data_IF_394898088809
#
_entry.id   IF_394898088809
#
_cell.length_a   1.000
_cell.length_b   1.000
_cell.length_c   1.000
_cell.angle_alpha   90.00
_cell.angle_beta   90.00
_cell.angle_gamma   90.00
#
_symmetry.space_group_name_H-M   'P 1'
#
loop_
_entity.id
_entity.type
_entity.pdbx_description
1 polymer ?
#
# COMPACT_ATOMS: atom_id res chain seq x y z
N UNK A 1 10.23 36.70 42.74
CA UNK A 1 8.84 36.97 42.74
C UNK A 1 8.34 35.67 42.83
N UNK A 2 8.11 35.01 43.29
CA UNK A 2 6.72 34.36 44.68
C UNK A 2 5.26 34.58 43.80
N UNK A 3 5.17 33.19 43.45
CA UNK A 3 3.39 32.84 43.82
C UNK A 3 2.94 33.05 45.25
N UNK A 4 1.86 33.13 45.24
CA UNK A 4 0.46 31.75 44.66
C UNK A 4 -0.60 32.44 44.48
N UNK A 5 -1.77 31.40 44.89
CA UNK A 5 -2.67 30.83 44.45
C UNK A 5 -4.38 30.91 44.66
N UNK A 6 -4.87 30.13 43.57
CA UNK A 6 -6.41 29.32 43.63
C UNK A 6 -7.17 29.83 44.99
N UNK A 7 -7.94 29.42 44.39
CA UNK A 7 -9.31 29.09 45.74
C UNK A 7 -9.95 30.34 46.08
N UNK A 8 -11.28 29.78 47.28
CA UNK A 8 -12.65 29.30 47.12
C UNK A 8 -13.60 30.11 47.18
N UNK A 9 -14.81 29.38 47.05
CA UNK A 9 -15.55 28.82 48.39
C UNK A 9 -17.21 28.48 47.28
N UNK A 10 -17.57 27.59 48.68
CA UNK A 10 -18.74 26.67 48.07
C UNK A 10 -20.27 27.34 48.99
N UNK A 11 -20.88 26.76 49.20
CA UNK A 11 -22.12 26.91 49.67
C UNK A 11 -23.56 27.87 49.27
N UNK A 12 -24.93 27.24 48.72
CA UNK A 12 -26.15 26.13 48.94
C UNK A 12 -26.64 27.29 50.25
N UNK A 13 -28.00 27.02 50.42
CA UNK A 13 -29.09 27.41 50.78
C UNK A 13 -29.83 27.95 49.50
N UNK A 14 -31.33 27.54 49.66
CA UNK A 14 -32.05 26.95 50.07
C UNK A 14 -33.63 26.49 49.65
N UNK A 15 -33.72 25.10 49.33
CA UNK A 15 -35.04 24.10 48.95
C UNK A 15 -36.54 25.34 49.96
N UNK A 16 -37.68 25.35 49.94
CA UNK A 16 -38.33 24.05 49.17
C UNK A 16 -39.90 24.19 48.41
N UNK A 17 -40.26 23.28 47.91
CA UNK A 17 -41.67 23.39 47.95
C UNK A 17 -41.72 21.75 47.02
N UNK A 18 -42.75 21.08 48.02
CA UNK A 18 -42.97 19.77 48.00
C UNK A 18 -44.21 19.43 47.39
N UNK A 19 -44.24 19.10 46.14
CA UNK A 19 -45.44 18.58 46.03
C UNK A 19 -45.25 16.69 45.38
N UNK A 20 -46.44 16.28 46.48
CA UNK A 20 -46.22 14.86 46.80
C UNK A 20 -47.32 14.32 45.55
N UNK A 21 -46.69 13.14 44.35
CA UNK A 21 -47.44 11.57 44.64
C UNK A 21 -48.94 11.73 42.95
N UNK A 22 -48.76 10.98 42.93
CA UNK A 22 -48.18 9.21 42.16
C UNK A 22 -47.65 8.91 41.29
N UNK A 23 -47.15 7.57 41.11
CA UNK A 23 -46.75 5.91 40.61
C UNK A 23 -47.99 6.33 39.40
N UNK A 24 -47.22 6.42 37.66
CA UNK A 24 -47.44 4.82 36.60
C UNK A 24 -46.49 5.47 35.73
N UNK A 25 -45.26 4.68 36.27
CA UNK A 25 -45.18 2.86 35.38
C UNK A 25 -44.86 3.67 34.39
N UNK A 26 -44.02 2.58 33.38
CA UNK A 26 -42.67 3.00 32.65
C UNK A 26 -43.05 2.85 31.08
N UNK A 27 -42.72 3.84 30.10
CA UNK A 27 -42.77 3.90 28.82
C UNK A 27 -41.73 4.63 27.97
N UNK A 28 -40.82 5.11 28.93
CA UNK A 28 -39.48 5.51 28.60
C UNK A 28 -38.27 5.09 28.37
N UNK A 29 -38.13 3.16 28.18
CA UNK A 29 -37.27 2.20 28.36
C UNK A 29 -37.99 1.04 26.76
N UNK A 30 -38.85 1.69 26.10
CA UNK A 30 -38.36 0.58 24.79
C UNK A 30 -37.90 1.29 23.34
N UNK A 31 -37.88 2.46 22.95
CA UNK A 31 -37.53 2.94 21.77
C UNK A 31 -35.50 3.04 21.83
N UNK A 32 -34.91 2.55 23.05
CA UNK A 32 -33.39 2.22 22.60
C UNK A 32 -33.17 1.09 22.24
N UNK A 33 -33.68 0.28 22.29
CA UNK A 33 -33.41 -1.51 21.74
C UNK A 33 -33.67 -1.33 20.28
N UNK A 34 -34.47 -0.56 19.81
CA UNK A 34 -34.70 -0.97 18.07
C UNK A 34 -33.68 -0.52 17.28
N UNK A 35 -32.86 0.37 17.68
CA UNK A 35 -31.96 0.90 16.17
C UNK A 35 -30.57 0.16 16.48
N UNK A 36 -30.45 -0.85 17.43
CA UNK A 36 -29.28 -1.48 17.55
C UNK A 36 -29.41 -2.69 16.36
N UNK A 37 -30.44 -2.99 15.60
CA UNK A 37 -30.69 -4.31 14.87
C UNK A 37 -30.47 -4.27 13.13
N UNK A 38 -29.61 -3.60 13.19
CA UNK A 38 -29.96 -3.32 11.70
C UNK A 38 -28.39 -3.39 11.17
N UNK A 39 -27.47 -3.27 11.73
CA UNK A 39 -25.78 -3.59 11.65
C UNK A 39 -25.65 -4.90 11.11
N UNK A 40 -26.80 -5.80 10.80
CA UNK A 40 -26.55 -7.22 9.82
C UNK A 40 -26.17 -7.18 8.50
N UNK A 41 -25.12 -6.74 8.20
CA UNK A 41 -23.66 -6.54 7.19
C UNK A 41 -23.94 -8.16 6.76
N UNK A 42 -24.81 -8.03 5.29
CA UNK A 42 -24.28 -9.47 4.90
C UNK A 42 -23.26 -9.76 4.59
N UNK A 43 -22.72 -10.74 4.66
CA UNK A 43 -21.12 -11.39 4.20
C UNK A 43 -21.03 -11.66 2.64
N UNK A 44 -21.17 -10.57 1.94
CA UNK A 44 -21.03 -10.37 0.50
C UNK A 44 -20.09 -11.69 0.30
N UNK A 45 -20.32 -12.85 -0.11
CA UNK A 45 -19.41 -13.72 -0.56
C UNK A 45 -17.79 -13.31 -1.40
N UNK A 46 -16.97 -12.79 -1.35
CA UNK A 46 -16.43 -12.73 -2.69
C UNK A 46 -16.42 -13.85 -3.91
N UNK A 47 -17.27 -13.49 -4.61
CA UNK A 47 -18.02 -14.05 -6.32
C UNK A 47 -16.28 -14.54 -6.51
N UNK A 48 -15.39 -13.51 -6.62
CA UNK A 48 -13.55 -14.11 -7.19
C UNK A 48 -12.79 -13.58 -6.43
N UNK A 49 -12.84 -14.75 -5.17
CA UNK A 49 -11.14 -14.15 -4.30
C UNK A 49 -10.12 -13.97 -4.52
N UNK A 50 -9.72 -14.63 -5.90
CA UNK A 50 -8.22 -14.64 -6.80
C UNK A 50 -8.09 -12.99 -7.10
N UNK A 51 -9.13 -12.29 -7.11
CA UNK A 51 -9.44 -10.38 -7.32
C UNK A 51 -8.62 -10.01 -6.11
N UNK A 52 -9.23 -9.96 -5.19
CA UNK A 52 -8.61 -9.76 -3.95
C UNK A 52 -7.41 -10.42 -3.16
N UNK A 53 -6.91 -11.70 -3.69
CA UNK A 53 -5.68 -11.65 -3.60
C UNK A 53 -4.55 -11.96 -4.45
N UNK A 54 -5.50 -10.92 -5.65
CA UNK A 54 -3.99 -9.94 -6.57
C UNK A 54 -2.65 -10.89 -6.61
N UNK A 55 -3.25 -12.36 -7.30
CA UNK A 55 -2.69 -13.53 -6.76
C UNK A 55 -0.72 -12.85 -7.33
N UNK A 56 -0.55 -12.45 -6.26
CA UNK A 56 1.77 -11.71 -6.40
C UNK A 56 1.83 -13.20 -6.65
N UNK A 57 2.39 -13.41 -7.67
CA UNK A 57 3.85 -14.95 -7.52
C UNK A 57 4.99 -14.28 -6.52
N UNK A 58 4.99 -13.43 -5.82
CA UNK A 58 5.79 -13.21 -5.09
C UNK A 58 5.54 -13.77 -4.01
N UNK A 59 6.26 -14.27 -3.46
CA UNK A 59 6.30 -14.75 -1.90
C UNK A 59 5.80 -14.13 -0.89
N UNK A 60 5.59 -15.22 -0.17
CA UNK A 60 4.37 -14.30 1.45
C UNK A 60 5.64 -13.35 2.34
N UNK A 61 5.16 -12.34 2.39
CA UNK A 61 6.01 -11.41 3.11
C UNK A 61 6.96 -10.35 1.84
N UNK A 62 6.97 -10.46 1.02
CA UNK A 62 7.76 -10.57 0.03
C UNK A 62 7.21 -9.42 -0.87
N UNK A 63 7.56 -8.55 -1.15
CA UNK A 63 6.96 -7.23 -2.24
C UNK A 63 7.89 -7.18 -3.66
N UNK A 64 7.24 -6.79 -4.77
CA UNK A 64 8.03 -5.96 -6.18
C UNK A 64 9.38 -5.24 -5.19
N UNK A 65 8.71 -3.96 -4.62
CA UNK A 65 9.67 -2.91 -3.87
C UNK A 65 10.63 -3.40 -2.83
N UNK A 66 10.31 -4.50 -2.04
CA UNK A 66 11.59 -5.51 -1.18
C UNK A 66 12.36 -6.23 -2.08
N UNK A 67 12.19 -6.57 -3.08
CA UNK A 67 13.10 -7.25 -4.08
C UNK A 67 14.02 -6.09 -4.42
N UNK A 68 13.24 -4.90 -5.18
CA UNK A 68 13.83 -3.98 -6.09
C UNK A 68 14.69 -3.14 -5.08
N UNK A 69 14.75 -2.88 -3.94
CA UNK A 69 15.53 -2.75 -2.42
C UNK A 69 16.61 -3.36 -2.93
N UNK A 70 16.31 -4.93 -1.95
CA UNK A 70 17.16 -5.50 -1.53
C UNK A 70 18.83 -6.24 -2.81
N UNK A 71 17.95 -6.46 -3.93
CA UNK A 71 18.67 -6.41 -5.38
C UNK A 71 19.44 -5.46 -6.57
N UNK A 72 18.49 -4.56 -6.37
CA UNK A 72 18.91 -3.13 -7.42
C UNK A 72 19.16 -2.09 -6.68
N UNK A 73 18.68 -1.57 -5.92
CA UNK A 73 19.60 0.08 -5.11
C UNK A 73 20.86 0.14 -5.25
N UNK A 74 21.58 -1.14 -4.74
CA UNK A 74 23.34 -0.54 -4.63
C UNK A 74 23.69 -0.12 -6.08
N UNK A 75 23.16 -0.21 -7.41
CA UNK A 75 23.05 0.62 -8.35
C UNK A 75 21.98 1.54 -9.04
N UNK A 76 20.76 1.27 -8.82
CA UNK A 76 19.78 1.76 -9.31
C UNK A 76 18.91 2.62 -8.14
N UNK A 77 19.56 3.38 -7.22
CA UNK A 77 18.64 4.04 -6.17
C UNK A 77 18.64 5.29 -6.88
N UNK A 78 18.23 5.98 -6.17
CA UNK A 78 18.38 8.00 -6.24
C UNK A 78 19.66 8.18 -6.33
N UNK A 79 20.38 8.21 -5.34
CA UNK A 79 21.81 8.43 -4.69
C UNK A 79 23.14 7.72 -5.93
N UNK A 80 22.49 6.05 -6.53
CA UNK A 80 23.33 5.26 -7.29
C UNK A 80 23.27 5.52 -8.68
N UNK A 81 21.98 5.58 -8.92
CA UNK A 81 21.75 5.71 -10.33
C UNK A 81 22.13 5.80 -11.27
N UNK A 82 23.59 7.44 -11.21
CA UNK A 82 24.67 7.32 -12.00
C UNK A 82 25.62 5.97 -12.59
N UNK A 83 25.70 5.17 -11.42
CA UNK A 83 26.49 3.75 -11.69
C UNK A 83 25.19 3.01 -12.59
N UNK A 84 24.34 3.26 -12.21
CA UNK A 84 23.08 1.73 -13.22
C UNK A 84 22.76 2.71 -14.87
N UNK A 85 23.13 3.34 -15.30
CA UNK A 85 22.89 3.90 -16.24
C UNK A 85 22.03 4.99 -15.89
N UNK A 86 21.87 5.69 -15.20
CA UNK A 86 20.84 6.72 -14.82
C UNK A 86 19.54 6.21 -14.83
N UNK A 87 19.40 5.00 -14.14
CA UNK A 87 18.27 4.36 -13.92
C UNK A 87 18.02 4.40 -12.35
N UNK A 88 16.50 5.01 -12.05
CA UNK A 88 16.38 5.38 -10.40
C UNK A 88 15.21 4.36 -10.33
N UNK A 89 15.33 3.48 -9.66
CA UNK A 89 14.63 2.68 -9.10
C UNK A 89 13.52 2.87 -7.62
N UNK A 90 14.10 3.37 -7.32
CA UNK A 90 13.93 3.84 -5.51
C UNK A 90 12.57 5.48 -5.96
N UNK A 91 13.02 5.80 -6.94
CA UNK A 91 11.63 7.11 -7.07
C UNK A 91 10.28 6.60 -7.24
N UNK A 92 9.65 7.37 -6.66
CA UNK A 92 7.90 7.04 -6.54
C UNK A 92 7.27 7.25 -8.17
N UNK A 93 6.24 6.08 -7.96
CA UNK A 93 5.49 6.21 -9.65
C UNK A 93 6.07 4.89 -10.75
N UNK A 94 6.42 3.92 -10.04
CA UNK A 94 6.86 2.51 -10.50
C UNK A 94 5.60 1.32 -10.14
N UNK A 95 5.27 0.70 -10.78
CA UNK A 95 6.14 0.51 -12.13
C UNK A 95 6.16 1.29 -13.25
N UNK A 96 5.14 2.13 -13.45
CA UNK A 96 4.17 2.83 -14.12
C UNK A 96 5.62 3.92 -14.70
N UNK A 97 6.60 4.31 -14.13
CA UNK A 97 7.82 4.90 -14.89
C UNK A 97 8.01 4.21 -16.01
N UNK A 98 8.93 2.63 -15.68
CA UNK A 98 9.17 1.91 -16.91
C UNK A 98 8.55 2.39 -17.80
N UNK A 99 7.50 2.49 -18.47
CA UNK A 99 7.08 2.53 -19.42
C UNK A 99 7.06 3.47 -20.15
N UNK A 100 7.31 5.01 -19.62
CA UNK A 100 7.80 6.08 -20.42
C UNK A 100 9.45 6.42 -20.16
N UNK A 101 10.40 5.65 -19.37
CA UNK A 101 11.91 5.66 -18.97
C UNK A 101 12.32 4.95 -20.38
N UNK A 102 13.53 5.61 -21.29
CA UNK A 102 13.92 4.92 -22.17
C UNK A 102 15.02 4.20 -21.19
N UNK A 103 15.68 3.10 -22.38
CA UNK A 103 16.91 1.88 -21.66
C UNK A 103 17.59 2.81 -22.57
N UNK A 104 18.71 3.24 -22.10
CA UNK A 104 19.99 3.61 -23.12
C UNK A 104 20.49 2.88 -24.36
N UNK A 105 20.29 1.81 -24.10
CA UNK A 105 20.69 0.69 -24.97
C UNK A 105 19.97 1.01 -26.12
N UNK A 106 18.37 0.91 -25.93
CA UNK A 106 18.22 1.00 -27.05
C UNK A 106 16.93 2.34 -27.44
N UNK A 107 16.76 3.39 -27.11
CA UNK A 107 16.63 4.39 -26.58
C UNK A 107 14.76 3.98 -26.87
N UNK A 108 14.27 2.70 -26.33
CA UNK A 108 12.85 2.57 -26.32
C UNK A 108 12.48 2.14 -24.42
N UNK A 109 11.54 2.50 -24.63
CA UNK A 109 10.99 2.39 -22.87
C UNK A 109 11.44 1.03 -22.16
N UNK A 110 11.83 1.15 -20.88
CA UNK A 110 12.08 -0.09 -20.43
C UNK A 110 11.22 -1.14 -20.12
N UNK A 111 9.94 -0.35 -19.94
CA UNK A 111 8.77 -1.59 -20.18
C UNK A 111 7.72 -1.63 -21.32
N UNK A 112 7.65 -2.49 -22.32
CA UNK A 112 6.66 -2.39 -23.55
C UNK A 112 4.87 -3.03 -22.76
N UNK A 113 4.61 -1.11 -22.98
CA UNK A 113 3.26 -1.33 -23.14
C UNK A 113 2.12 -2.39 -24.02
N UNK A 114 2.93 -2.32 -24.97
CA UNK A 114 2.07 -3.83 -25.79
C UNK A 114 2.53 -5.05 -25.26
N UNK A 115 3.66 -5.59 -24.85
CA UNK A 115 4.13 -6.87 -24.04
C UNK A 115 4.56 -6.59 -23.02
N UNK A 116 3.88 -6.46 -21.88
CA UNK A 116 4.81 -6.19 -20.55
C UNK A 116 5.76 -7.00 -20.24
N UNK A 117 5.09 -8.51 -20.15
CA UNK A 117 6.13 -9.46 -20.04
C UNK A 117 7.18 -9.75 -21.12
N UNK A 118 7.18 -9.06 -21.98
CA UNK A 118 8.43 -8.98 -22.58
C UNK A 118 9.69 -7.79 -22.88
N UNK A 119 9.14 -6.92 -21.87
CA UNK A 119 9.72 -5.66 -21.26
C UNK A 119 11.22 -5.83 -21.35
N UNK A 120 12.00 -4.71 -21.35
CA UNK A 120 13.23 -5.12 -21.81
C UNK A 120 13.65 -4.90 -20.02
N UNK A 121 12.71 -4.16 -19.09
CA UNK A 121 13.31 -4.28 -17.72
C UNK A 121 13.04 -5.95 -17.32
N UNK A 122 12.63 -6.97 -17.73
CA UNK A 122 12.33 -8.18 -17.63
C UNK A 122 13.41 -8.92 -18.23
N UNK A 123 13.91 -8.64 -19.25
CA UNK A 123 14.82 -9.09 -20.21
C UNK A 123 16.51 -8.70 -19.72
N UNK A 124 16.75 -7.51 -18.91
CA UNK A 124 17.77 -7.61 -17.81
C UNK A 124 17.72 -8.92 -16.64
N UNK A 125 16.70 -9.32 -16.18
CA UNK A 125 17.04 -10.23 -15.15
C UNK A 125 17.36 -11.25 -15.78
N UNK A 126 17.65 -11.92 -17.22
CA UNK A 126 18.12 -12.99 -17.82
C UNK A 126 19.14 -13.11 -18.24
N UNK A 127 20.26 -14.06 -18.51
CA UNK A 127 21.62 -14.61 -18.71
C UNK A 127 21.54 -13.62 -20.17
N UNK A 128 21.08 -13.13 -21.15
CA UNK A 128 21.20 -12.90 -22.09
C UNK A 128 20.26 -11.89 -22.64
N UNK A 129 20.18 -10.95 -22.34
CA UNK A 129 18.85 -9.35 -22.51
C UNK A 129 18.92 -8.51 -23.61
N UNK A 130 20.07 -9.15 -24.68
CA UNK A 130 20.41 -8.79 -25.58
C UNK A 130 21.00 -7.38 -25.89
N UNK A 131 21.04 -6.59 -24.63
CA UNK A 131 22.16 -5.81 -24.59
C UNK A 131 22.51 -5.42 -22.76
N UNK A 132 23.75 -5.13 -22.53
CA UNK A 132 24.27 -4.78 -21.51
C UNK A 132 24.58 -6.20 -20.64
N UNK A 133 24.76 -5.87 -19.88
CA UNK A 133 25.05 -7.63 -18.71
C UNK A 133 23.57 -7.97 -18.25
N UNK A 134 23.71 -9.50 -17.82
CA UNK A 134 22.16 -9.23 -16.50
C UNK A 134 22.80 -9.10 -15.58
N UNK A 135 21.19 -8.94 -14.94
CA UNK A 135 20.93 -8.06 -13.80
C UNK A 135 20.49 -8.93 -13.16
N UNK A 136 20.41 -8.88 -10.98
CA UNK A 136 21.54 -7.93 -10.53
C UNK A 136 22.93 -8.96 -11.02
N UNK A 137 24.33 -7.67 -10.69
CA UNK A 137 25.54 -8.26 -11.46
C UNK A 137 25.76 -8.84 -10.01
N UNK A 138 26.69 -10.36 -10.65
CA UNK A 138 27.47 -11.01 -9.26
C UNK A 138 26.56 -12.50 -8.72
N UNK A 139 25.24 -12.17 -8.78
CA UNK A 139 24.36 -12.86 -8.52
C UNK A 139 22.96 -13.07 -9.38
N UNK A 140 22.21 -13.81 -9.86
CA UNK A 140 21.15 -13.73 -10.48
C UNK A 140 19.70 -14.32 -9.69
N UNK A 141 19.05 -12.82 -9.90
CA UNK A 141 17.51 -13.32 -9.40
C UNK A 141 16.91 -14.87 -9.30
N UNK A 142 16.36 -15.06 -8.31
CA UNK A 142 15.71 -16.51 -7.90
C UNK A 142 14.47 -16.19 -9.35
N UNK A 143 14.31 -17.62 -9.12
CA UNK A 143 12.77 -17.55 -10.17
C UNK A 143 11.57 -17.11 -9.31
N UNK A 144 11.32 -17.23 -8.47
CA UNK A 144 10.32 -16.83 -7.67
C UNK A 144 10.11 -15.41 -7.71
N UNK A 145 11.38 -14.34 -6.99
CA UNK A 145 11.66 -13.26 -7.50
C UNK A 145 11.36 -12.55 -8.93
N UNK A 146 11.71 -13.32 -9.75
CA UNK A 146 11.80 -12.94 -11.04
C UNK A 146 10.33 -12.86 -11.81
N UNK A 147 9.55 -14.20 -11.42
CA UNK A 147 8.15 -14.19 -11.15
C UNK A 147 7.20 -13.00 -10.24
N UNK A 148 7.20 -12.37 -9.46
CA UNK A 148 7.45 -11.68 -8.46
C UNK A 148 7.05 -10.19 -9.32
N UNK A 149 8.29 -9.87 -9.69
CA UNK A 149 8.63 -8.93 -10.64
C UNK A 149 7.78 -8.75 -11.89
N UNK A 150 7.84 -9.96 -12.39
CA UNK A 150 7.34 -10.06 -13.66
C UNK A 150 5.61 -9.61 -13.45
N UNK A 151 4.73 -10.27 -13.00
CA UNK A 151 3.31 -10.14 -12.31
C UNK A 151 3.19 -8.51 -11.91
N UNK A 152 4.07 -8.04 -10.64
CA UNK A 152 4.24 -6.75 -10.65
C UNK A 152 4.06 -5.67 -11.54
N UNK A 153 5.20 -6.01 -12.73
CA UNK A 153 5.25 -5.07 -13.42
C UNK A 153 4.07 -5.11 -14.76
N UNK A 154 3.70 -5.87 -15.12
CA UNK A 154 2.26 -6.40 -15.98
C UNK A 154 0.96 -5.77 -15.28
N UNK A 155 0.52 -5.83 -13.82
CA UNK A 155 -0.45 -5.79 -13.34
C UNK A 155 -0.30 -3.95 -12.85
N UNK A 156 0.77 -3.09 -13.26
CA UNK A 156 1.15 -1.39 -13.27
C UNK A 156 1.37 -1.17 -14.15
N UNK A 157 0.85 -1.94 -15.62
CA UNK A 157 0.73 -1.13 -16.71
C UNK A 157 -0.35 0.53 -16.27
N UNK A 158 0.34 1.21 -17.13
CA UNK A 158 -0.69 2.44 -17.24
C UNK A 158 -2.17 2.07 -18.07
N UNK A 159 -3.10 2.79 -17.53
CA UNK A 159 -4.62 2.11 -18.60
C UNK A 159 -4.42 3.39 -19.75
N UNK A 160 -4.81 3.40 -20.58
CA UNK A 160 -4.31 4.00 -22.11
C UNK A 160 -5.41 5.51 -21.76
#
# INVERSE_FOLDING_TARGET
>A
MSFPPLAPVLDLFANPSAARRPYRAPLATLFAAALLATTAGCAGGLDEPERFTGGSSCAPGTTASSILQAQCFSCHSTETKATGANLDLQAAGLPGRLYTTNAQCTSKPLADSANPSQSFFLKKLTPSPGCGAQMPQGSSLNAADTACLTDWLVAGKPSP
#
